data_IF_465435718406
#
_entry.id   IF_465435718406
#
_cell.length_a   1.000
_cell.length_b   1.000
_cell.length_c   1.000
_cell.angle_alpha   90.00
_cell.angle_beta   90.00
_cell.angle_gamma   90.00
#
_symmetry.space_group_name_H-M   'P 1'
#
loop_
_entity.id
_entity.type
_entity.pdbx_description
1 polymer ?
#
# COMPACT_ATOMS: atom_id res chain seq x y z
N UNK A 1 -11.82 -12.66 34.93
CA UNK A 1 -10.14 -12.75 34.11
C UNK A 1 -10.97 -12.29 33.36
N UNK A 2 -11.17 -10.87 32.53
CA UNK A 2 -12.04 -10.71 31.23
C UNK A 2 -11.18 -11.73 30.45
N UNK A 3 -12.08 -12.50 29.35
CA UNK A 3 -11.48 -13.24 28.36
C UNK A 3 -11.46 -12.13 27.39
N UNK A 4 -10.37 -11.61 27.06
CA UNK A 4 -10.27 -10.42 25.80
C UNK A 4 -10.07 -10.90 24.65
N UNK A 5 -11.00 -10.66 23.81
CA UNK A 5 -10.76 -11.34 22.36
C UNK A 5 -9.63 -10.40 21.80
N UNK A 6 -8.51 -11.20 20.76
CA UNK A 6 -7.56 -10.96 20.49
C UNK A 6 -7.85 -9.84 19.38
N UNK A 7 -8.91 -9.96 18.70
CA UNK A 7 -9.00 -9.08 17.73
C UNK A 7 -10.04 -7.82 18.43
N UNK A 8 -10.36 -7.77 19.52
CA UNK A 8 -10.74 -6.32 20.24
C UNK A 8 -9.09 -5.82 20.84
N UNK A 9 -8.52 -6.37 21.49
CA UNK A 9 -6.89 -5.97 21.61
C UNK A 9 -6.27 -5.36 20.61
N UNK A 10 -6.17 -6.36 19.25
CA UNK A 10 -5.67 -5.82 18.25
C UNK A 10 -6.14 -4.41 17.68
N UNK A 11 -7.51 -4.20 17.46
CA UNK A 11 -7.80 -2.78 17.45
C UNK A 11 -8.11 -2.13 18.38
N UNK A 12 -7.82 -1.96 20.00
CA UNK A 12 -7.68 -1.03 20.23
C UNK A 12 -5.93 -0.79 20.63
N UNK A 13 -5.17 -1.80 20.42
CA UNK A 13 -3.56 -1.21 19.97
C UNK A 13 -3.57 -0.40 19.10
N UNK A 14 -4.52 -0.71 17.66
CA UNK A 14 -4.33 -0.05 16.08
C UNK A 14 -4.82 1.59 16.40
N UNK A 15 -5.34 1.72 17.38
CA UNK A 15 -6.51 2.90 17.71
C UNK A 15 -4.96 3.75 17.99
N UNK A 16 -4.32 3.28 19.39
CA UNK A 16 -2.81 3.60 20.02
C UNK A 16 -1.90 4.18 18.96
N UNK A 17 -2.06 5.61 18.64
CA UNK A 17 -0.68 6.02 17.80
C UNK A 17 0.49 5.37 18.25
N UNK A 18 0.47 5.75 19.96
CA UNK A 18 2.74 5.19 19.62
C UNK A 18 2.78 3.57 19.58
N UNK A 19 1.46 2.66 19.40
CA UNK A 19 1.94 1.82 18.83
C UNK A 19 2.59 1.13 17.91
N UNK A 20 3.76 0.24 18.16
CA UNK A 20 4.27 -0.32 16.97
C UNK A 20 3.78 -0.87 15.36
N UNK A 21 3.62 -0.23 14.95
CA UNK A 21 2.69 -1.02 14.14
C UNK A 21 3.27 -1.96 12.75
N UNK A 22 4.91 -2.49 13.15
CA UNK A 22 5.61 -3.79 12.83
C UNK A 22 4.86 -4.87 13.90
N UNK A 23 4.88 -4.66 15.33
CA UNK A 23 3.98 -5.28 16.20
C UNK A 23 2.76 -6.10 15.67
N UNK A 24 1.97 -4.79 15.28
CA UNK A 24 0.46 -4.73 14.62
C UNK A 24 0.15 -5.93 13.56
N UNK A 25 1.59 -5.78 12.60
CA UNK A 25 1.26 -6.88 10.96
C UNK A 25 1.64 -8.27 11.59
N UNK A 26 2.89 -8.35 12.58
CA UNK A 26 3.49 -9.23 12.64
C UNK A 26 2.00 -10.43 13.67
N UNK A 27 0.93 -9.52 14.56
CA UNK A 27 -0.24 -9.79 15.25
C UNK A 27 -1.46 -10.51 13.90
N UNK A 28 -1.60 -9.39 13.26
CA UNK A 28 -2.63 -9.79 11.91
C UNK A 28 -1.86 -11.31 11.20
N UNK A 29 -0.56 -11.14 11.18
CA UNK A 29 -0.14 -12.39 10.17
C UNK A 29 -0.46 -13.55 10.88
N UNK A 30 -0.61 -13.60 12.19
CA UNK A 30 -1.05 -14.60 13.08
C UNK A 30 -1.94 -14.91 13.07
N UNK A 31 -3.06 -14.16 13.14
CA UNK A 31 -4.66 -14.08 13.21
C UNK A 31 -5.48 -14.29 11.73
N UNK A 32 -4.52 -13.81 10.51
CA UNK A 32 -5.12 -14.13 9.73
C UNK A 32 -4.59 -15.96 9.05
N UNK A 33 -3.58 -16.32 9.41
CA UNK A 33 -2.62 -17.25 9.06
C UNK A 33 -4.00 -18.84 10.04
N UNK A 34 -4.26 -18.29 11.40
CA UNK A 34 -5.44 -19.47 11.85
C UNK A 34 -6.61 -19.42 11.30
N UNK A 35 -7.36 -18.44 11.20
CA UNK A 35 -8.20 -18.00 10.33
C UNK A 35 -8.36 -18.75 8.81
N UNK A 36 -7.46 -18.87 8.06
CA UNK A 36 -7.16 -19.36 6.95
C UNK A 36 -6.94 -18.82 5.84
N UNK A 37 -7.19 -17.05 5.94
CA UNK A 37 -7.13 -16.03 5.00
C UNK A 37 -5.41 -15.88 4.47
N UNK A 38 -5.45 -16.77 3.44
CA UNK A 38 -4.03 -16.52 2.86
C UNK A 38 -3.18 -15.10 1.90
N UNK A 39 -4.60 -14.85 1.55
CA UNK A 39 -4.03 -13.16 0.63
C UNK A 39 -3.82 -12.42 1.87
N UNK A 40 -4.73 -12.24 3.42
CA UNK A 40 -4.12 -11.37 4.28
C UNK A 40 -2.83 -12.06 5.00
N UNK A 41 -2.30 -12.87 5.01
CA UNK A 41 -0.89 -13.03 5.27
C UNK A 41 0.13 -13.07 4.86
N UNK A 42 -0.05 -13.08 3.48
CA UNK A 42 1.06 -12.52 2.20
C UNK A 42 0.74 -11.40 2.28
N UNK A 43 -0.05 -10.80 2.57
CA UNK A 43 -0.29 -8.87 2.58
C UNK A 43 0.62 -8.39 3.63
N UNK A 44 0.76 -9.09 4.66
CA UNK A 44 0.94 -8.68 6.14
C UNK A 44 2.64 -9.28 6.27
N UNK A 45 2.84 -10.36 5.57
CA UNK A 45 4.04 -10.75 4.68
C UNK A 45 4.97 -9.62 4.25
N UNK A 46 4.11 -9.15 3.23
CA UNK A 46 4.47 -7.76 2.19
C UNK A 46 5.01 -7.23 3.20
N UNK A 47 4.33 -6.19 3.83
CA UNK A 47 4.08 -4.95 4.44
C UNK A 47 5.56 -5.18 5.52
N UNK A 48 5.58 -6.29 6.34
CA UNK A 48 7.19 -6.66 6.79
C UNK A 48 8.28 -6.49 5.88
N UNK A 49 8.30 -7.31 4.95
CA UNK A 49 9.11 -7.85 4.10
C UNK A 49 9.62 -6.68 3.11
N UNK A 50 8.92 -6.27 2.68
CA UNK A 50 9.01 -5.24 1.49
C UNK A 50 8.73 -5.88 0.20
N UNK A 51 8.02 -4.98 -0.72
CA UNK A 51 7.60 -5.50 -1.90
C UNK A 51 8.83 -6.30 -2.80
N UNK A 52 9.25 -6.41 -4.05
CA UNK A 52 9.85 -6.79 -5.16
C UNK A 52 9.80 -6.13 -6.35
N UNK A 53 10.31 -5.91 -7.14
CA UNK A 53 10.05 -5.58 -8.62
C UNK A 53 9.62 -6.59 -9.56
N UNK A 54 9.58 -7.51 -9.23
CA UNK A 54 9.18 -8.98 -9.64
C UNK A 54 7.84 -9.04 -9.17
N UNK A 55 7.04 -8.08 -8.26
CA UNK A 55 5.36 -8.43 -7.90
C UNK A 55 4.75 -7.22 -8.72
N UNK A 56 3.94 -7.95 -9.41
CA UNK A 56 2.96 -7.18 -10.42
C UNK A 56 2.54 -5.90 -9.43
N UNK A 57 2.60 -4.38 -10.29
CA UNK A 57 2.58 -3.06 -9.82
C UNK A 57 0.93 -3.05 -9.37
N UNK A 58 0.01 -4.09 -9.96
CA UNK A 58 -0.99 -4.24 -9.25
C UNK A 58 -1.76 -4.60 -8.06
N UNK A 59 -0.55 -5.79 -7.94
CA UNK A 59 -0.89 -6.34 -6.67
C UNK A 59 -0.19 -6.06 -5.56
N UNK A 60 0.49 -4.23 -5.75
CA UNK A 60 1.08 -3.75 -4.24
C UNK A 60 -0.08 -3.06 -3.96
N UNK A 61 -0.27 -2.49 -2.46
CA UNK A 61 -1.22 -1.84 -2.20
C UNK A 61 -0.85 -0.04 -2.54
N UNK A 62 -2.32 0.44 -3.25
CA UNK A 62 -2.39 1.89 -3.81
C UNK A 62 -1.72 2.56 -2.85
N UNK A 63 -1.88 2.42 -1.37
CA UNK A 63 -1.00 3.84 -0.17
C UNK A 63 0.64 3.12 -0.69
N UNK A 64 0.97 2.46 -1.44
CA UNK A 64 2.33 2.52 -1.28
C UNK A 64 2.71 3.30 -2.88
N UNK A 65 2.00 3.50 -3.70
CA UNK A 65 2.12 4.48 -4.66
C UNK A 65 2.37 6.15 -4.67
N UNK A 66 3.20 6.64 -4.64
CA UNK A 66 3.59 8.05 -4.06
C UNK A 66 2.88 8.57 -5.70
N UNK A 67 2.48 9.89 -5.96
CA UNK A 67 3.15 11.04 -6.53
C UNK A 67 3.00 12.26 -6.53
N UNK A 68 2.92 12.75 -7.22
CA UNK A 68 2.70 14.69 -6.80
C UNK A 68 4.19 15.28 -6.65
N UNK A 69 5.38 14.67 -6.57
CA UNK A 69 6.71 14.85 -6.35
C UNK A 69 7.29 15.71 -7.50
N UNK A 70 8.16 16.49 -6.83
CA UNK A 70 8.97 17.67 -7.96
C UNK A 70 10.20 17.03 -8.44
N UNK A 71 10.23 16.15 -9.57
CA UNK A 71 11.46 16.55 -10.51
C UNK A 71 12.66 17.12 -10.47
N UNK A 72 13.99 16.42 -10.15
CA UNK A 72 14.91 17.41 -9.84
C UNK A 72 16.08 16.24 -10.51
N UNK A 73 17.26 17.11 -10.70
CA UNK A 73 18.42 16.88 -11.11
C UNK A 73 19.75 16.90 -10.11
N UNK A 74 20.79 16.34 -10.03
CA UNK A 74 21.77 16.96 -9.06
C UNK A 74 22.93 18.00 -9.90
N UNK A 75 23.39 18.56 -9.56
CA UNK A 75 24.45 19.62 -10.14
C UNK A 75 25.46 19.60 -9.09
N UNK A 76 26.21 19.27 -9.80
CA UNK A 76 27.84 18.78 -8.47
C UNK A 76 28.34 20.42 -8.09
N UNK A 77 27.95 21.43 -9.19
CA UNK A 77 27.92 22.78 -8.44
C UNK A 77 27.14 23.83 -7.61
N UNK A 78 26.07 23.09 -7.75
CA UNK A 78 24.44 23.61 -7.29
C UNK A 78 23.94 22.87 -6.42
N UNK A 79 24.28 21.48 -6.63
CA UNK A 79 22.91 20.41 -5.63
C UNK A 79 22.42 20.17 -6.77
N UNK A 80 20.86 20.17 -5.77
CA UNK A 80 19.50 19.82 -6.77
C UNK A 80 19.01 21.32 -7.46
N UNK A 81 17.95 21.11 -8.67
CA UNK A 81 17.85 21.69 -9.44
C UNK A 81 16.46 21.32 -9.35
N UNK A 82 15.60 21.72 -9.39
CA UNK A 82 14.27 21.37 -10.35
C UNK A 82 14.42 21.39 -11.79
N UNK A 83 13.61 20.48 -12.23
CA UNK A 83 13.07 19.96 -14.01
C UNK A 83 11.71 20.50 -14.03
N UNK A 84 11.85 21.00 -14.85
CA UNK A 84 10.52 21.50 -15.98
C UNK A 84 10.48 20.41 -16.77
N UNK A 85 8.99 20.09 -16.73
CA UNK A 85 8.56 18.93 -18.38
C UNK A 85 7.15 19.55 -18.46
N UNK A 86 7.17 19.94 -19.84
CA UNK A 86 6.01 20.73 -20.34
C UNK A 86 4.73 19.42 -21.02
N UNK A 87 5.49 18.04 -20.93
CA UNK A 87 4.66 16.91 -21.27
C UNK A 87 3.78 16.04 -20.31
N UNK A 88 2.76 16.94 -20.05
CA UNK A 88 1.78 16.28 -19.17
C UNK A 88 1.49 14.55 -18.39
N UNK A 89 1.83 13.83 -19.25
CA UNK A 89 1.48 12.82 -19.43
C UNK A 89 2.90 12.03 -18.76
N UNK A 90 4.00 12.38 -19.53
CA UNK A 90 5.09 11.84 -19.12
C UNK A 90 5.71 12.33 -17.48
N UNK A 91 5.20 13.77 -17.24
CA UNK A 91 5.19 14.53 -16.08
C UNK A 91 4.81 13.22 -14.72
N UNK A 92 3.52 12.97 -14.96
CA UNK A 92 2.61 11.79 -14.22
C UNK A 92 3.20 10.77 -14.00
N UNK A 93 3.96 10.40 -15.28
CA UNK A 93 4.47 8.87 -15.20
C UNK A 93 6.00 9.02 -14.59
N UNK A 94 6.54 10.02 -14.56
CA UNK A 94 7.99 10.45 -13.69
C UNK A 94 7.86 10.99 -12.24
N UNK A 95 6.71 11.54 -11.96
CA UNK A 95 6.18 12.44 -10.53
C UNK A 95 5.56 11.06 -9.65
N UNK A 96 4.94 9.74 -10.49
CA UNK A 96 5.18 8.26 -10.15
C UNK A 96 6.22 7.28 -9.26
N UNK A 97 5.82 6.97 -8.16
CA UNK A 97 6.91 5.99 -7.75
C UNK A 97 6.24 5.00 -6.54
N UNK A 98 6.46 3.57 -6.31
CA UNK A 98 6.16 2.72 -5.98
C UNK A 98 7.03 2.26 -4.65
N UNK A 99 6.56 2.51 -3.55
CA UNK A 99 7.90 2.35 -1.83
C UNK A 99 7.62 0.71 -1.92
N UNK A 100 8.31 0.01 -2.55
CA UNK A 100 8.86 -1.18 -1.79
C UNK A 100 9.57 -1.99 -0.57
N UNK A 101 9.51 -0.83 -0.35
CA UNK A 101 10.42 -1.06 1.40
C UNK A 101 9.16 -1.14 2.37
N UNK A 102 9.96 -2.59 3.11
CA UNK A 102 9.07 -2.80 4.24
C UNK A 102 8.93 -1.97 5.19
N UNK A 103 7.81 -1.46 6.07
CA UNK A 103 7.39 -0.66 6.42
C UNK A 103 8.46 -0.76 7.78
N UNK A 104 9.03 -1.77 8.73
CA UNK A 104 10.43 -1.59 9.55
C UNK A 104 11.86 -0.66 8.95
N UNK A 105 12.07 -0.62 7.48
CA UNK A 105 13.04 0.34 7.33
C UNK A 105 12.34 1.34 6.57
N UNK A 106 11.07 1.66 6.45
CA UNK A 106 10.54 3.16 6.34
C UNK A 106 10.61 3.99 7.88
N UNK A 107 10.16 3.07 9.03
CA UNK A 107 10.09 3.73 10.52
C UNK A 107 11.02 3.90 10.24
N UNK A 108 12.33 2.65 10.66
CA UNK A 108 13.76 3.29 10.79
C UNK A 108 13.97 4.22 10.15
N UNK A 109 13.89 4.32 8.63
CA UNK A 109 14.21 5.73 7.75
C UNK A 109 13.33 7.54 8.68
N UNK A 110 12.45 7.02 8.90
CA UNK A 110 12.00 8.17 9.41
C UNK A 110 12.08 8.44 10.91
N UNK A 111 12.58 7.74 11.70
CA UNK A 111 13.23 8.21 12.88
C UNK A 111 14.53 8.75 12.77
N UNK A 112 15.15 8.58 11.74
CA UNK A 112 16.91 9.19 11.69
C UNK A 112 16.66 10.37 10.43
N UNK A 113 15.62 10.14 10.28
CA UNK A 113 15.30 11.62 8.46
C UNK A 113 15.21 13.08 9.21
N UNK A 114 16.17 14.11 8.83
CA UNK A 114 15.60 14.85 9.73
C UNK A 114 15.74 16.42 8.51
N UNK A 115 15.47 16.13 7.23
CA UNK A 115 15.24 17.10 6.43
C UNK A 115 13.67 17.12 6.09
N UNK A 116 13.05 16.70 5.61
CA UNK A 116 11.52 16.59 5.64
C UNK A 116 11.44 16.11 4.32
N UNK A 117 12.36 15.60 3.63
CA UNK A 117 12.41 15.09 2.14
C UNK A 117 12.66 13.95 2.02
N UNK A 118 11.66 13.04 1.11
CA UNK A 118 12.17 11.98 0.30
C UNK A 118 12.74 11.93 -0.94
N UNK A 119 13.37 11.52 -1.12
CA UNK A 119 14.06 11.64 -2.71
C UNK A 119 14.28 9.98 -3.08
N UNK A 120 13.76 10.19 -4.29
CA UNK A 120 13.48 8.88 -5.30
C UNK A 120 14.55 8.90 -6.06
N UNK A 121 15.44 8.55 -6.09
CA UNK A 121 16.50 8.52 -7.42
C UNK A 121 16.10 7.42 -8.49
N UNK A 122 15.78 7.64 -9.68
CA UNK A 122 15.68 7.04 -10.95
C UNK A 122 16.86 5.59 -11.30
N UNK A 123 16.35 4.46 -11.66
CA UNK A 123 17.23 3.66 -11.56
C UNK A 123 18.22 3.85 -12.92
N UNK A 124 19.18 3.15 -13.34
CA UNK A 124 20.39 3.62 -14.22
C UNK A 124 19.89 3.32 -15.45
N UNK A 125 18.80 2.41 -15.99
CA UNK A 125 18.04 2.60 -17.47
C UNK A 125 17.30 4.22 -17.43
N UNK A 126 16.49 3.93 -16.83
CA UNK A 126 15.55 5.33 -16.80
C UNK A 126 16.34 6.84 -16.40
N UNK A 127 17.73 6.72 -15.82
CA UNK A 127 18.69 8.05 -16.18
C UNK A 127 19.28 7.96 -17.41
N UNK A 128 19.38 6.93 -17.99
CA UNK A 128 19.62 6.86 -19.09
C UNK A 128 18.96 7.59 -20.25
N UNK A 129 17.53 6.77 -20.20
CA UNK A 129 16.30 7.77 -20.71
C UNK A 129 16.02 9.01 -21.03
N UNK A 130 16.41 9.36 -19.65
CA UNK A 130 15.90 11.06 -19.24
C UNK A 130 16.96 11.36 -20.16
N UNK A 131 18.08 11.41 -19.57
CA UNK A 131 19.67 12.09 -20.52
C UNK A 131 19.18 12.51 -21.97
N UNK A 132 19.35 11.05 -22.93
CA UNK A 132 18.50 11.47 -23.66
C UNK A 132 17.72 11.94 -24.29
N UNK A 133 16.86 12.55 -23.47
CA UNK A 133 15.57 13.24 -24.21
C UNK A 133 15.94 14.72 -23.50
N UNK A 134 16.88 15.10 -22.48
CA UNK A 134 16.90 16.04 -22.10
C UNK A 134 17.89 16.85 -23.03
N UNK A 135 17.75 18.37 -23.08
CA UNK A 135 18.20 19.00 -23.45
C UNK A 135 19.66 19.91 -23.15
N UNK A 136 20.12 19.50 -22.35
CA UNK A 136 21.10 19.81 -21.25
C UNK A 136 22.27 19.50 -21.90
N UNK A 137 23.45 19.71 -21.72
CA UNK A 137 24.69 19.92 -22.47
C UNK A 137 25.93 18.94 -21.80
N UNK A 138 24.61 18.24 -21.07
CA UNK A 138 25.67 17.23 -20.07
C UNK A 138 24.62 15.66 -19.32
N UNK A 139 25.02 14.95 -18.91
CA UNK A 139 24.06 13.86 -18.12
C UNK A 139 24.26 14.38 -16.73
N UNK A 140 22.91 14.34 -16.35
CA UNK A 140 22.65 14.41 -14.90
C UNK A 140 21.96 13.03 -14.27
N UNK A 141 22.23 13.16 -12.71
CA UNK A 141 21.24 12.28 -12.20
C UNK A 141 19.79 12.73 -11.50
N UNK A 142 18.98 12.28 -12.30
CA UNK A 142 17.51 12.67 -11.48
C UNK A 142 16.74 12.12 -11.05
N UNK A 143 16.25 12.95 -10.11
CA UNK A 143 15.30 12.36 -9.09
C UNK A 143 14.31 12.27 -8.71
N UNK A 144 13.28 12.47 -8.01
CA UNK A 144 11.74 13.23 -7.32
C UNK A 144 11.46 13.22 -6.28
N UNK A 145 11.53 14.24 -5.84
CA UNK A 145 11.48 14.84 -4.65
C UNK A 145 10.17 15.09 -4.12
N UNK A 146 9.81 14.08 -2.90
CA UNK A 146 8.41 14.09 -1.85
C UNK A 146 8.95 14.69 -0.66
N UNK A 147 7.92 15.24 0.03
CA UNK A 147 8.18 15.47 1.02
C UNK A 147 7.64 14.30 1.94
N UNK A 148 8.35 14.23 3.38
CA UNK A 148 8.72 12.74 3.50
C UNK A 148 7.04 12.03 5.06
N UNK A 149 6.42 12.98 4.60
CA UNK A 149 5.14 12.79 5.39
C UNK A 149 4.33 11.80 3.84
N UNK A 150 5.29 11.49 2.90
CA UNK A 150 4.52 10.27 2.12
C UNK A 150 4.58 9.20 2.55
N UNK A 151 5.52 8.65 3.52
CA UNK A 151 6.23 7.49 4.05
C UNK A 151 5.55 7.18 5.28
N UNK A 152 5.20 8.20 5.80
CA UNK A 152 4.63 8.55 7.03
C UNK A 152 2.85 7.91 6.87
N UNK A 153 2.44 8.70 5.65
CA UNK A 153 1.10 8.31 4.83
C UNK A 153 0.88 6.56 5.04
N UNK A 154 1.89 6.41 4.27
CA UNK A 154 1.80 4.74 4.31
C UNK A 154 1.89 4.34 5.42
N UNK A 155 2.06 4.38 6.34
CA UNK A 155 2.03 3.92 8.02
C UNK A 155 0.56 3.86 8.49
N UNK A 156 0.11 5.27 8.07
CA UNK A 156 -1.19 5.56 8.84
C UNK A 156 -2.40 4.47 7.74
N UNK A 157 -2.20 4.49 6.59
CA UNK A 157 -2.66 3.93 5.55
C UNK A 157 -3.18 1.93 6.00
N UNK A 158 -1.75 1.49 6.04
CA UNK A 158 -1.48 0.02 6.61
C UNK A 158 -2.22 0.06 8.43
N UNK A 159 -2.21 0.92 8.97
CA UNK A 159 -2.64 1.11 10.48
C UNK A 159 -4.69 1.04 10.09
N UNK A 160 -5.26 1.79 9.16
CA UNK A 160 -6.35 1.95 8.28
C UNK A 160 -6.88 0.61 8.47
N UNK A 161 -6.39 -0.04 7.69
CA UNK A 161 -6.36 -1.35 6.95
C UNK A 161 -6.82 -2.35 8.17
N UNK A 162 -5.31 -2.69 8.95
CA UNK A 162 -6.04 -3.59 10.10
C UNK A 162 -7.15 -2.81 11.11
N UNK A 163 -7.58 -1.94 11.09
CA UNK A 163 -8.57 -1.03 11.90
C UNK A 163 -9.57 -1.32 11.11
N UNK A 164 -9.82 -1.44 10.20
CA UNK A 164 -11.26 -1.76 9.42
C UNK A 164 -11.48 -3.33 8.77
N UNK A 165 -10.10 -4.13 8.45
CA UNK A 165 -10.03 -6.01 9.05
C UNK A 165 -10.68 -6.12 10.15
N UNK A 166 -10.09 -5.77 11.50
CA UNK A 166 -10.61 -6.24 12.67
C UNK A 166 -12.29 -5.43 13.24
N UNK A 167 -12.71 -4.20 12.86
CA UNK A 167 -13.89 -4.25 12.77
C UNK A 167 -15.14 -4.68 11.76
N UNK A 168 -14.71 -5.58 10.65
CA UNK A 168 -15.10 -6.62 9.79
C UNK A 168 -15.50 -7.96 10.35
N UNK A 169 -13.97 -8.45 10.98
CA UNK A 169 -13.91 -9.60 11.92
C UNK A 169 -15.23 -9.39 13.34
N UNK A 170 -14.63 -8.64 14.20
CA UNK A 170 -16.30 -7.92 14.59
C UNK A 170 -17.43 -8.41 14.41
N UNK A 171 -17.76 -7.24 13.46
CA UNK A 171 -19.14 -7.54 13.47
C UNK A 171 -19.76 -9.13 12.61
N UNK A 172 -18.62 -9.64 12.62
CA UNK A 172 -19.22 -11.37 12.11
C UNK A 172 -19.01 -11.87 13.37
N UNK A 173 -18.75 -11.82 14.84
CA UNK A 173 -18.98 -12.50 15.53
C UNK A 173 -17.61 -13.44 15.97
N UNK A 174 -16.58 -12.77 15.34
CA UNK A 174 -15.01 -13.15 15.36
C UNK A 174 -14.30 -12.61 16.14
N UNK A 175 -13.93 -13.27 17.34
CA UNK A 175 -13.43 -12.48 18.20
C UNK A 175 -11.61 -13.13 18.65
N UNK A 176 -11.95 -14.35 18.68
CA UNK A 176 -11.06 -14.93 18.80
C UNK A 176 -10.95 -15.18 21.01
N UNK A 177 -9.82 -15.78 21.34
CA UNK A 177 -9.05 -16.41 22.67
C UNK A 177 -8.08 -16.29 22.62
N UNK A 178 -7.08 -15.15 22.59
CA UNK A 178 -5.74 -15.09 22.76
C UNK A 178 -5.30 -15.53 21.02
N UNK A 179 -4.98 -16.54 20.59
CA UNK A 179 -4.36 -16.84 19.32
C UNK A 179 -5.43 -18.17 18.74
N UNK A 180 -6.32 -18.45 19.23
CA UNK A 180 -7.05 -19.61 19.08
C UNK A 180 -8.73 -19.59 18.69
N UNK A 181 -9.17 -19.87 17.46
CA UNK A 181 -10.22 -19.40 17.02
C UNK A 181 -11.09 -20.81 16.77
N UNK A 182 -12.88 -20.63 16.98
CA UNK A 182 -13.40 -22.06 17.28
C UNK A 182 -13.57 -21.90 15.76
N UNK A 183 -14.11 -23.22 15.73
CA UNK A 183 -14.41 -23.89 14.21
C UNK A 183 -15.46 -22.93 13.04
N UNK A 184 -16.16 -22.90 14.29
CA UNK A 184 -17.59 -21.97 14.04
C UNK A 184 -17.06 -20.59 13.27
N UNK A 185 -15.93 -19.76 14.22
CA UNK A 185 -15.41 -18.49 13.61
C UNK A 185 -14.80 -18.44 12.50
N UNK A 186 -13.62 -19.79 12.04
CA UNK A 186 -13.06 -20.41 11.34
C UNK A 186 -13.84 -20.21 10.14
N UNK A 187 -15.20 -21.48 10.27
CA UNK A 187 -16.08 -21.35 9.09
C UNK A 187 -17.03 -20.18 8.50
N UNK A 188 -17.38 -19.20 9.85
CA UNK A 188 -17.47 -17.94 9.05
C UNK A 188 -16.63 -16.98 8.37
N UNK A 189 -14.89 -16.87 8.64
CA UNK A 189 -14.11 -16.29 8.15
C UNK A 189 -13.87 -16.92 6.89
N UNK A 190 -13.86 -18.12 6.18
CA UNK A 190 -13.74 -19.13 5.11
C UNK A 190 -15.41 -19.06 4.38
N UNK A 191 -16.36 -18.61 4.98
CA UNK A 191 -17.38 -18.92 4.13
C UNK A 191 -17.97 -17.42 3.29
N UNK A 192 -17.21 -15.81 4.11
CA UNK A 192 -17.40 -14.77 3.61
C UNK A 192 -16.37 -14.01 2.85
N UNK A 193 -16.88 -13.73 1.59
CA UNK A 193 -16.14 -13.15 0.45
C UNK A 193 -15.63 -11.80 0.83
N UNK A 194 -16.37 -10.99 1.69
CA UNK A 194 -15.86 -9.91 2.06
C UNK A 194 -14.84 -9.92 3.37
N UNK A 195 -14.27 -11.13 3.86
CA UNK A 195 -13.31 -11.22 4.56
C UNK A 195 -12.11 -12.00 3.87
N UNK A 196 -12.67 -13.07 3.26
CA UNK A 196 -11.95 -13.60 2.10
C UNK A 196 -10.68 -12.89 1.44
N UNK A 197 -11.90 -11.72 0.49
CA UNK A 197 -11.32 -11.24 -0.34
C UNK A 197 -11.34 -9.48 0.43
N UNK A 198 -10.89 -9.22 1.28
CA UNK A 198 -10.73 -8.12 1.77
C UNK A 198 -9.56 -7.30 1.47
N UNK A 199 -8.40 -8.04 1.58
CA UNK A 199 -7.03 -7.47 1.08
C UNK A 199 -7.42 -6.51 -0.30
N UNK A 200 -7.91 -7.75 -1.29
CA UNK A 200 -7.59 -7.62 -2.96
C UNK A 200 -8.82 -6.58 -3.12
N UNK A 201 -10.25 -6.32 -2.32
CA UNK A 201 -11.16 -5.40 -2.69
C UNK A 201 -10.97 -4.12 -2.52
N UNK A 202 -10.26 -3.78 -1.11
CA UNK A 202 -10.39 -2.78 0.25
C UNK A 202 -9.23 -2.22 -0.53
N UNK A 203 -8.13 -2.85 -0.32
CA UNK A 203 -6.67 -2.49 0.05
C UNK A 203 -5.92 -2.48 -1.70
N UNK A 204 -6.48 -2.93 -2.78
CA UNK A 204 -6.12 -3.28 -4.03
C UNK A 204 -6.67 -2.16 -4.77
N UNK A 205 -8.31 -1.84 -4.75
CA UNK A 205 -9.03 -1.80 -5.78
C UNK A 205 -10.08 -0.66 -5.14
N UNK A 206 -10.07 -0.06 -3.67
CA UNK A 206 -11.01 1.01 -3.97
C UNK A 206 -11.47 2.43 -4.25
N UNK A 207 -12.42 2.31 -5.51
CA UNK A 207 -13.25 2.67 -5.79
C UNK A 207 -12.99 4.26 -6.27
N UNK A 208 -13.04 3.99 -7.70
CA UNK A 208 -13.67 5.17 -8.71
C UNK A 208 -13.80 5.15 -9.82
N UNK A 209 -13.85 3.80 -10.69
CA UNK A 209 -14.72 3.42 -11.73
C UNK A 209 -15.34 1.55 -11.98
N UNK A 210 -15.17 1.09 -10.78
CA UNK A 210 -15.96 -0.33 -10.92
C UNK A 210 -16.84 -0.63 -10.42
N UNK A 211 -18.50 0.08 -10.94
CA UNK A 211 -19.75 -0.54 -10.46
C UNK A 211 -19.57 -2.20 -10.11
N UNK A 212 -19.53 -2.37 -8.64
CA UNK A 212 -19.40 -3.94 -8.06
C UNK A 212 -21.20 -3.88 -8.18
N UNK A 213 -22.28 -4.37 -8.96
CA UNK A 213 -23.60 -4.73 -8.29
C UNK A 213 -23.35 -5.96 -7.62
N UNK A 214 -23.87 -6.08 -6.11
CA UNK A 214 -24.04 -6.81 -5.45
C UNK A 214 -25.31 -6.98 -5.49
N UNK A 215 -26.36 -8.47 -5.67
CA UNK A 215 -27.11 -8.85 -5.23
C UNK A 215 -28.25 -8.04 -6.53
N UNK A 216 -28.58 -8.33 -7.45
CA UNK A 216 -29.76 -8.58 -8.69
C UNK A 216 -30.21 -10.05 -9.60
N UNK A 217 -31.02 -10.54 -9.20
CA UNK A 217 -30.97 -11.90 -10.13
C UNK A 217 -31.68 -11.53 -11.49
N UNK A 218 -31.46 -10.22 -12.05
CA UNK A 218 -32.40 -10.16 -13.61
C UNK A 218 -31.71 -9.29 -14.14
N UNK A 219 -30.06 -8.90 -14.18
CA UNK A 219 -29.27 -8.04 -14.65
C UNK A 219 -28.64 -8.80 -15.68
N UNK A 220 -29.16 -8.73 -16.86
CA UNK A 220 -28.07 -8.92 -18.44
C UNK A 220 -26.75 -8.09 -18.03
N UNK A 221 -26.01 -7.85 -18.16
CA UNK A 221 -24.51 -7.36 -18.63
C UNK A 221 -24.67 -7.20 -19.98
N UNK A 222 -24.72 -5.86 -20.97
CA UNK A 222 -24.65 -6.53 -22.17
C UNK A 222 -22.98 -5.71 -22.08
N UNK A 223 -22.14 -6.45 -22.65
CA UNK A 223 -20.69 -5.78 -23.01
C UNK A 223 -20.69 -5.12 -24.68
N UNK A 224 -20.37 -4.12 -24.83
CA UNK A 224 -20.37 -3.21 -25.89
C UNK A 224 -19.05 -3.04 -26.25
N UNK A 225 -18.59 -3.70 -26.97
CA UNK A 225 -16.87 -3.51 -27.71
C UNK A 225 -16.59 -2.43 -28.64
N UNK A 226 -16.93 -1.73 -28.09
CA UNK A 226 -16.79 -0.01 -28.82
C UNK A 226 -15.61 0.84 -28.70
N UNK A 227 -15.35 0.31 -27.30
CA UNK A 227 -14.45 1.21 -26.41
C UNK A 227 -12.72 1.05 -26.80
N UNK A 228 -12.46 -0.03 -27.52
CA UNK A 228 -10.60 -0.60 -27.82
C UNK A 228 -10.44 -0.15 -28.45
N UNK A 229 -10.68 1.15 -29.59
CA UNK A 229 -9.93 1.96 -30.66
C UNK A 229 -10.54 3.32 -30.48
N UNK A 230 -9.60 3.78 -29.75
CA UNK A 230 -8.67 5.40 -30.65
C UNK A 230 -7.59 5.53 -29.63
#
# INVERSE_FOLDING_TARGET
>A
MDNKGIVLELQREALDNSSDIVGLLRKVKIIAYKLGLEDLTEWATKEVGGYTSTDLAETIPRYRHISGGTIEFFNPYRGYCPTYIDDAELLKRLDSCIIYLGIPKITSYLKTEKSSIFRYTFTPDAQKILNSISTTPCDFSYSVKYPVNCLFQILEDARNVIIDWTLLLESNGILGIDFSFSDKEIGIAASKKSIVNYYTTNVFLNSSNFQIQQNSTEAKQVFSISDLSK
#
